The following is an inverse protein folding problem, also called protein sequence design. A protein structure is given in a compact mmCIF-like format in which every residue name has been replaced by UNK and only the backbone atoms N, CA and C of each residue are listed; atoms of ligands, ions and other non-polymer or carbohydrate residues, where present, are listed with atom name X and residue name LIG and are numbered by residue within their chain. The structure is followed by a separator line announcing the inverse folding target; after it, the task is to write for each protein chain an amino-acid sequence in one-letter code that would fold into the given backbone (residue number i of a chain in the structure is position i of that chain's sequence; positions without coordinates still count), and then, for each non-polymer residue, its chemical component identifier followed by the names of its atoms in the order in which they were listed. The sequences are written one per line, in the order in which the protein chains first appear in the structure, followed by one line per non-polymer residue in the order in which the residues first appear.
data_IF_599199614419
#
_entry.id   IF_599199614419
#
_cell.length_a   1.000
_cell.length_b   1.000
_cell.length_c   1.000
_cell.angle_alpha   90.00
_cell.angle_beta   90.00
_cell.angle_gamma   90.00
#
_symmetry.space_group_name_H-M   'P 1'
#
loop_
_entity.id
_entity.type
_entity.pdbx_description
1 polymer ?
#
# COMPACT_ATOMS: atom_id res chain seq x y z
N UNK A 1 -25.63 47.80 13.74
CA UNK A 1 -24.72 46.72 14.11
C UNK A 1 -24.42 46.26 12.99
N UNK A 2 -23.11 46.79 12.16
CA UNK A 2 -22.09 46.78 12.21
C UNK A 2 -21.46 45.81 11.25
N UNK A 3 -21.70 45.42 10.22
CA UNK A 3 -20.50 44.89 8.83
C UNK A 3 -19.81 45.96 8.07
N UNK A 4 -18.70 46.23 7.61
CA UNK A 4 -17.62 45.22 7.44
C UNK A 4 -16.56 45.89 6.65
N UNK A 5 -15.48 45.26 7.27
CA UNK A 5 -13.55 45.95 7.13
C UNK A 5 -13.57 46.39 5.68
N UNK A 6 -12.96 47.47 5.77
CA UNK A 6 -11.90 47.82 4.35
C UNK A 6 -10.54 47.04 4.55
N UNK A 7 -10.32 46.53 3.44
CA UNK A 7 -8.93 46.50 3.07
C UNK A 7 -8.97 46.42 1.53
N UNK A 8 -8.87 47.32 1.15
CA UNK A 8 -7.99 47.77 -0.32
C UNK A 8 -6.62 47.08 0.10
N UNK A 9 -6.54 46.09 -1.29
CA UNK A 9 -4.76 46.13 -1.40
C UNK A 9 -4.41 45.87 -2.68
N UNK A 10 -3.74 46.94 -3.40
CA UNK A 10 -3.18 47.24 -3.99
C UNK A 10 -1.91 46.87 -4.63
N UNK A 11 -1.78 46.02 -5.56
CA UNK A 11 -0.06 45.56 -6.41
C UNK A 11 -0.56 45.27 -8.04
N UNK A 12 -0.43 46.46 -8.54
CA UNK A 12 0.06 46.79 -9.90
C UNK A 12 1.47 46.23 -10.48
N UNK A 13 1.72 45.18 -10.91
CA UNK A 13 3.04 45.17 -10.85
C UNK A 13 3.46 45.90 -12.32
N UNK A 14 3.92 47.02 -12.09
CA UNK A 14 4.42 47.97 -13.02
C UNK A 14 5.61 47.70 -13.04
N UNK A 15 6.78 46.69 -13.85
CA UNK A 15 7.82 46.57 -14.31
C UNK A 15 8.11 45.82 -15.82
N UNK A 16 7.28 45.93 -16.60
CA UNK A 16 7.43 45.31 -18.02
C UNK A 16 6.86 46.02 -19.24
N UNK A 17 6.97 47.30 -18.86
CA UNK A 17 6.72 48.11 -20.37
C UNK A 17 7.12 49.16 -20.30
N UNK A 18 9.02 49.16 -20.71
CA UNK A 18 10.11 50.17 -21.42
C UNK A 18 10.74 49.24 -22.57
N UNK A 19 10.11 48.79 -23.18
CA UNK A 19 10.73 49.53 -24.59
C UNK A 19 10.60 48.79 -26.32
N UNK A 20 10.36 49.04 -27.37
CA UNK A 20 9.91 48.52 -28.21
C UNK A 20 11.18 48.26 -29.48
N UNK A 21 11.03 47.07 -30.21
CA UNK A 21 11.25 46.66 -31.31
C UNK A 21 12.85 46.50 -31.87
N UNK A 22 13.28 45.30 -32.19
CA UNK A 22 14.57 45.24 -33.20
C UNK A 22 15.05 43.42 -33.39
N UNK A 23 14.48 43.03 -34.34
CA UNK A 23 14.85 41.88 -34.97
C UNK A 23 16.32 42.82 -36.29
N UNK A 24 17.14 41.65 -36.42
CA UNK A 24 17.53 40.28 -36.56
C UNK A 24 19.43 39.80 -36.30
N UNK A 25 19.42 38.82 -36.92
CA UNK A 25 20.88 38.43 -37.29
C UNK A 25 21.93 38.12 -36.30
N UNK A 26 22.35 37.09 -35.65
CA UNK A 26 23.17 36.74 -35.11
C UNK A 26 23.85 35.53 -35.77
N UNK A 27 24.63 35.74 -36.85
CA UNK A 27 25.63 34.28 -37.59
C UNK A 27 26.63 34.13 -36.03
N UNK A 28 26.56 32.39 -36.20
CA UNK A 28 27.68 31.87 -35.89
C UNK A 28 27.48 30.18 -35.56
N UNK A 29 28.85 29.49 -36.19
CA UNK A 29 28.39 28.33 -36.94
C UNK A 29 29.14 27.52 -35.87
N UNK A 30 28.79 25.91 -35.88
CA UNK A 30 29.58 24.92 -35.30
C UNK A 30 29.19 24.65 -33.85
N UNK A 31 28.77 23.48 -33.76
CA UNK A 31 28.78 21.79 -33.81
C UNK A 31 28.09 21.32 -33.86
N UNK A 32 28.44 19.83 -34.26
CA UNK A 32 27.77 18.26 -34.42
C UNK A 32 27.13 17.89 -33.38
N UNK A 33 26.33 16.56 -33.22
CA UNK A 33 25.00 16.32 -32.79
C UNK A 33 25.66 15.51 -31.58
N UNK A 34 24.57 16.47 -30.23
CA UNK A 34 24.57 15.76 -29.62
C UNK A 34 23.40 14.08 -29.25
N UNK A 35 23.85 13.21 -28.61
CA UNK A 35 23.48 12.12 -28.55
C UNK A 35 22.17 12.07 -27.98
N UNK A 36 21.26 11.43 -27.76
CA UNK A 36 19.82 11.65 -26.58
C UNK A 36 20.05 11.26 -25.45
N UNK A 37 19.57 11.38 -24.37
CA UNK A 37 20.20 11.48 -23.21
C UNK A 37 19.53 9.90 -23.16
N UNK A 38 20.12 9.12 -22.40
CA UNK A 38 19.56 7.83 -22.08
C UNK A 38 18.47 7.87 -21.20
N UNK A 39 17.24 7.04 -21.18
CA UNK A 39 16.28 6.85 -20.69
C UNK A 39 16.77 6.00 -19.29
N UNK A 40 16.53 7.14 -18.30
CA UNK A 40 16.77 6.86 -17.14
C UNK A 40 16.21 5.59 -16.12
N UNK A 41 16.70 4.88 -15.48
CA UNK A 41 16.50 4.12 -14.15
C UNK A 41 15.25 2.92 -14.39
N UNK A 42 15.72 1.72 -14.82
CA UNK A 42 14.72 0.88 -14.41
C UNK A 42 15.65 0.66 -12.84
N UNK A 43 14.70 0.96 -12.15
CA UNK A 43 14.42 0.38 -10.43
C UNK A 43 12.77 0.40 -9.81
N UNK A 44 12.40 -0.68 -10.49
CA UNK A 44 11.44 -1.89 -9.18
C UNK A 44 11.07 -2.85 -10.04
N UNK A 45 12.02 -3.70 -10.26
CA UNK A 45 11.25 -5.09 -10.21
C UNK A 45 11.21 -5.42 -8.49
N UNK A 46 10.55 -4.91 -7.89
CA UNK A 46 10.38 -5.47 -6.40
C UNK A 46 9.32 -6.83 -6.52
N UNK A 47 10.15 -7.99 -6.53
CA UNK A 47 9.33 -9.13 -6.70
C UNK A 47 8.48 -9.55 -5.23
N UNK A 48 6.95 -8.88 -5.47
CA UNK A 48 6.52 -8.69 -4.61
C UNK A 48 5.85 -10.35 -4.23
N UNK A 49 6.04 -11.41 -3.27
CA UNK A 49 5.63 -12.84 -3.77
C UNK A 49 3.94 -12.65 -3.83
N UNK A 50 3.06 -11.50 -3.57
CA UNK A 50 1.61 -11.51 -2.73
C UNK A 50 1.09 -10.81 -3.87
N UNK A 51 1.24 -10.68 -5.28
CA UNK A 51 0.77 -9.56 -6.44
C UNK A 51 -0.78 -10.33 -6.36
N UNK A 52 -1.37 -10.22 -5.68
CA UNK A 52 -2.85 -10.10 -6.18
C UNK A 52 -4.26 -9.10 -7.08
N UNK A 53 -2.90 -8.24 -7.69
CA UNK A 53 -3.28 -6.91 -8.34
C UNK A 53 -2.21 -6.99 -9.51
N UNK A 54 -2.99 -7.65 -10.10
CA UNK A 54 -2.58 -7.30 -12.06
C UNK A 54 -3.40 -8.18 -12.79
N UNK A 55 -3.92 -8.28 -13.33
CA UNK A 55 -4.65 -9.02 -14.11
C UNK A 55 -3.69 -8.91 -15.22
N UNK A 56 -2.96 -9.73 -15.75
CA UNK A 56 -1.53 -9.84 -17.22
C UNK A 56 -2.46 -9.22 -18.23
N UNK A 57 -2.00 -7.99 -18.78
CA UNK A 57 -2.82 -7.54 -19.99
C UNK A 57 -2.53 -8.45 -21.01
N UNK A 58 -2.77 -9.77 -21.19
CA UNK A 58 -2.61 -10.73 -21.84
C UNK A 58 -3.13 -12.37 -21.26
N UNK A 59 -4.06 -12.20 -20.77
CA UNK A 59 -4.40 -13.90 -19.80
C UNK A 59 -5.74 -14.07 -20.80
N UNK A 60 -4.86 -14.97 -21.82
CA UNK A 60 -5.18 -16.17 -21.78
C UNK A 60 -6.55 -17.36 -21.81
N UNK A 61 -7.21 -17.77 -23.03
CA UNK A 61 -8.44 -18.53 -22.87
C UNK A 61 -8.68 -19.36 -22.04
N UNK A 62 -7.65 -19.75 -20.90
CA UNK A 62 -7.65 -20.79 -19.89
C UNK A 62 -8.50 -20.68 -18.92
N UNK A 63 -8.82 -19.46 -18.22
CA UNK A 63 -9.44 -19.11 -16.92
C UNK A 63 -9.83 -20.08 -16.53
N UNK A 64 -10.62 -21.03 -15.46
CA UNK A 64 -11.53 -21.51 -14.86
C UNK A 64 -12.71 -20.71 -15.04
N UNK A 65 -14.05 -21.04 -15.56
CA UNK A 65 -15.16 -20.52 -15.58
C UNK A 65 -15.12 -19.37 -14.39
N UNK A 66 -15.68 -18.09 -14.67
CA UNK A 66 -16.43 -17.50 -12.96
C UNK A 66 -17.14 -17.86 -12.56
N UNK A 67 -17.39 -18.77 -11.08
CA UNK A 67 -18.24 -19.00 -10.68
C UNK A 67 -18.94 -18.12 -10.78
N UNK A 68 -20.39 -19.39 -11.05
CA UNK A 68 -21.91 -18.25 -11.27
C UNK A 68 -22.20 -18.29 -9.48
N UNK A 69 -21.80 -18.24 -8.57
CA UNK A 69 -22.10 -18.12 -7.22
C UNK A 69 -21.51 -16.59 -7.02
N UNK A 70 -20.91 -16.02 -7.51
CA UNK A 70 -19.87 -15.08 -7.34
C UNK A 70 -20.82 -13.77 -8.38
N UNK A 71 -21.49 -14.13 -9.17
CA UNK A 71 -21.93 -13.23 -9.78
C UNK A 71 -23.33 -13.04 -8.81
N UNK A 72 -23.87 -13.96 -7.95
CA UNK A 72 -25.71 -14.17 -7.44
C UNK A 72 -24.68 -13.06 -5.96
N UNK A 73 -24.08 -13.06 -5.60
CA UNK A 73 -23.42 -12.24 -4.55
C UNK A 73 -23.44 -10.78 -4.81
N UNK A 74 -22.52 -10.86 -6.12
CA UNK A 74 -22.70 -9.11 -6.70
C UNK A 74 -23.80 -8.63 -6.72
N UNK A 75 -24.88 -9.82 -7.28
CA UNK A 75 -26.23 -9.04 -7.34
C UNK A 75 -26.85 -9.05 -6.45
N UNK A 76 -26.88 -9.73 -5.09
CA UNK A 76 -27.15 -9.20 -3.98
C UNK A 76 -26.72 -7.95 -3.38
N UNK A 77 -25.55 -7.23 -3.96
CA UNK A 77 -25.26 -6.07 -3.53
C UNK A 77 -23.96 -6.18 -2.61
N UNK A 78 -23.32 -7.14 -2.62
CA UNK A 78 -22.22 -7.51 -1.73
C UNK A 78 -21.24 -6.88 -2.46
N UNK A 79 -20.27 -6.20 -0.89
CA UNK A 79 -19.50 -4.80 -1.34
C UNK A 79 -18.26 -5.94 -2.63
N UNK A 80 -17.46 -4.75 -3.13
CA UNK A 80 -16.28 -5.10 -3.96
C UNK A 80 -15.21 -5.86 -2.94
N UNK A 81 -14.89 -5.41 -2.20
CA UNK A 81 -14.00 -6.25 -1.61
C UNK A 81 -14.23 -7.42 -0.81
N UNK A 82 -15.63 -7.42 -0.89
CA UNK A 82 -15.49 -8.91 -0.24
C UNK A 82 -15.40 -10.39 -1.28
N UNK A 83 -16.53 -9.65 -2.38
CA UNK A 83 -16.22 -10.58 -3.75
C UNK A 83 -14.91 -10.30 -4.02
N UNK A 84 -13.87 -9.73 -3.64
CA UNK A 84 -12.93 -10.32 -3.62
C UNK A 84 -11.84 -11.03 -3.39
N UNK A 85 -12.89 -10.88 -1.87
CA UNK A 85 -12.38 -12.36 -0.87
C UNK A 85 -12.39 -13.44 -0.92
N UNK A 86 -14.12 -13.20 -1.58
CA UNK A 86 -14.51 -14.76 -2.27
C UNK A 86 -13.95 -14.90 -3.32
N UNK A 87 -13.50 -14.12 -4.52
CA UNK A 87 -12.69 -14.91 -5.25
C UNK A 87 -11.41 -15.08 -4.79
N UNK A 88 -10.74 -15.10 -3.49
CA UNK A 88 -9.23 -15.18 -3.45
C UNK A 88 -9.14 -16.48 -3.22
N UNK A 89 -10.58 -16.71 -2.32
CA UNK A 89 -10.20 -17.91 -0.95
C UNK A 89 -10.95 -19.23 -1.78
N UNK A 90 -11.98 -18.93 -2.42
CA UNK A 90 -13.24 -19.75 -2.62
C UNK A 90 -14.29 -19.19 -2.38
N UNK A 91 -15.33 -19.67 -2.65
CA UNK A 91 -17.21 -19.12 -2.42
C UNK A 91 -17.27 -19.78 -0.89
N UNK A 92 -16.70 -21.62 -0.97
CA UNK A 92 -16.93 -22.67 -0.01
C UNK A 92 -16.90 -21.58 1.27
N UNK A 93 -15.10 -21.65 1.22
CA UNK A 93 -14.54 -20.53 2.49
C UNK A 93 -14.80 -19.75 3.34
N UNK A 94 -15.20 -18.71 1.88
CA UNK A 94 -16.02 -17.32 1.79
C UNK A 94 -17.38 -17.52 2.45
N UNK A 95 -18.17 -18.23 2.51
CA UNK A 95 -19.59 -18.42 2.79
C UNK A 95 -19.75 -19.55 4.24
N UNK A 96 -18.32 -19.87 4.63
CA UNK A 96 -17.87 -20.78 6.01
C UNK A 96 -17.47 -19.21 6.81
N UNK A 97 -16.53 -18.18 6.14
CA UNK A 97 -16.68 -16.99 7.27
C UNK A 97 -17.58 -16.98 7.15
N UNK A 98 -18.51 -16.43 6.39
CA UNK A 98 -19.59 -15.16 6.50
C UNK A 98 -20.43 -15.94 7.57
N UNK A 99 -20.79 -16.95 7.39
CA UNK A 99 -21.92 -17.59 8.13
C UNK A 99 -21.42 -17.74 10.01
N UNK A 100 -19.95 -17.63 10.39
CA UNK A 100 -19.00 -17.96 11.19
C UNK A 100 -19.63 -16.00 12.42
N UNK A 101 -19.09 -15.23 11.02
CA UNK A 101 -19.19 -13.48 11.19
C UNK A 101 -20.85 -13.67 11.66
N UNK A 102 -22.04 -13.70 10.66
CA UNK A 102 -23.04 -13.81 11.08
C UNK A 102 -23.51 -14.58 11.72
N UNK A 103 -23.54 -15.16 12.85
CA UNK A 103 -23.70 -16.46 13.92
C UNK A 103 -22.80 -15.47 14.94
N UNK A 104 -22.13 -14.44 15.13
CA UNK A 104 -21.47 -13.66 16.35
C UNK A 104 -22.08 -12.01 16.28
N UNK A 105 -22.75 -12.14 17.58
CA UNK A 105 -23.78 -10.74 17.82
C UNK A 105 -22.25 -9.59 18.20
N UNK A 106 -20.98 -9.98 18.15
CA UNK A 106 -20.28 -8.98 18.43
C UNK A 106 -20.25 -8.38 17.36
N UNK A 107 -20.18 -8.77 15.83
CA UNK A 107 -20.31 -8.26 14.54
C UNK A 107 -21.42 -7.44 13.96
N UNK A 108 -22.21 -7.57 14.45
CA UNK A 108 -23.70 -7.18 14.35
C UNK A 108 -23.33 -5.50 14.82
N UNK A 109 -23.77 -4.17 14.32
CA UNK A 109 -23.98 -3.18 14.40
C UNK A 109 -25.34 -2.63 14.17
N UNK A 110 -26.12 -3.62 13.37
CA UNK A 110 -27.72 -3.49 13.83
C UNK A 110 -28.48 -4.79 12.81
N UNK A 111 -29.68 -5.27 12.61
CA UNK A 111 -30.20 -6.35 12.28
C UNK A 111 -30.28 -5.99 10.71
N UNK A 112 -29.14 -5.26 9.99
CA UNK A 112 -28.94 -5.39 8.47
C UNK A 112 -27.47 -5.06 7.77
N UNK A 113 -26.62 -5.19 9.32
CA UNK A 113 -25.27 -4.56 8.96
C UNK A 113 -24.26 -5.53 9.68
N UNK A 114 -23.75 -6.46 8.96
CA UNK A 114 -22.26 -6.89 9.65
C UNK A 114 -21.29 -5.75 9.49
N UNK A 115 -20.57 -5.50 10.73
CA UNK A 115 -19.50 -4.35 11.68
C UNK A 115 -18.37 -5.55 11.62
N UNK A 116 -17.49 -5.60 10.96
CA UNK A 116 -16.22 -6.85 11.60
C UNK A 116 -14.91 -5.81 11.83
N UNK A 117 -14.98 -5.80 13.16
CA UNK A 117 -13.67 -4.86 13.47
C UNK A 117 -12.50 -6.02 13.56
N UNK A 118 -11.32 -6.15 12.18
CA UNK A 118 -10.34 -6.51 12.10
C UNK A 118 -9.56 -5.30 12.37
N UNK A 119 -8.50 -6.19 13.34
CA UNK A 119 -7.07 -5.24 13.16
C UNK A 119 -6.64 -5.31 11.67
N UNK A 120 -5.47 -3.95 11.50
CA UNK A 120 -4.68 -3.58 10.29
C UNK A 120 -3.92 -4.70 10.07
N UNK A 121 -3.85 -5.31 8.58
CA UNK A 121 -3.02 -6.42 8.32
C UNK A 121 -1.65 -6.02 9.15
N UNK A 122 -1.18 -4.94 8.56
CA UNK A 122 0.37 -3.99 9.54
C UNK A 122 0.56 -5.16 11.01
N UNK A 123 -0.60 -5.12 11.60
CA UNK A 123 -0.33 -5.32 12.90
C UNK A 123 -0.38 -7.12 13.09
N UNK A 124 -0.83 -7.42 12.13
CA UNK A 124 -0.61 -8.99 12.38
C UNK A 124 1.32 -9.49 11.69
N UNK A 125 1.46 -8.92 10.67
CA UNK A 125 2.70 -9.02 10.01
C UNK A 125 3.88 -8.52 11.43
N UNK A 126 3.44 -7.30 12.03
CA UNK A 126 4.26 -7.02 13.26
C UNK A 126 4.13 -7.73 14.16
N UNK A 127 3.12 -8.59 14.49
CA UNK A 127 3.01 -9.38 15.50
C UNK A 127 4.05 -10.76 15.13
N UNK A 128 3.96 -11.01 13.96
CA UNK A 128 4.75 -11.85 13.36
C UNK A 128 5.91 -12.08 13.29
N UNK A 129 6.70 -10.82 13.14
CA UNK A 129 7.78 -10.32 13.29
C UNK A 129 8.00 -10.80 14.82
N UNK A 130 7.65 -10.05 15.44
CA UNK A 130 8.04 -10.16 16.80
C UNK A 130 8.62 -11.44 17.52
N UNK A 131 7.11 -12.10 17.09
CA UNK A 131 7.66 -13.73 17.44
C UNK A 131 8.15 -14.61 16.82
N UNK A 132 8.91 -14.08 15.86
CA UNK A 132 9.87 -14.60 14.88
C UNK A 132 11.00 -14.52 15.30
N UNK A 133 11.15 -13.20 15.85
CA UNK A 133 12.57 -12.30 16.59
C UNK A 133 12.70 -12.92 18.29
N UNK A 134 11.59 -13.36 18.70
CA UNK A 134 11.78 -13.95 20.09
C UNK A 134 11.77 -15.74 19.89
N UNK A 135 11.91 -16.24 19.22
CA UNK A 135 12.09 -17.55 18.51
C UNK A 135 13.40 -17.40 18.36
N UNK A 136 14.23 -16.56 17.53
CA UNK A 136 15.49 -16.65 17.20
C UNK A 136 16.41 -16.17 18.57
N UNK A 137 15.83 -15.37 19.16
CA UNK A 137 16.25 -15.05 20.46
C UNK A 137 16.35 -16.29 21.28
N UNK A 138 15.46 -16.75 21.82
CA UNK A 138 15.08 -18.39 22.40
C UNK A 138 16.18 -19.29 21.77
N UNK A 139 16.59 -19.27 20.63
CA UNK A 139 17.22 -19.83 20.21
C UNK A 139 19.29 -19.59 20.27
N UNK A 140 19.29 -18.30 21.16
CA UNK A 140 20.48 -18.00 21.54
C UNK A 140 21.17 -17.07 20.16
N UNK A 141 20.03 -16.71 19.65
CA UNK A 141 20.75 -15.97 18.31
C UNK A 141 21.57 -14.59 18.60
N UNK A 142 22.76 -14.29 18.17
CA UNK A 142 22.50 -12.77 18.11
C UNK A 142 22.17 -11.65 17.73
N UNK A 143 21.51 -10.17 18.03
CA UNK A 143 20.92 -9.64 17.11
C UNK A 143 21.50 -9.00 15.72
N UNK A 144 22.78 -9.21 15.39
CA UNK A 144 23.02 -8.79 13.84
C UNK A 144 22.65 -10.21 12.67
N UNK A 145 22.65 -10.68 13.61
CA UNK A 145 22.25 -12.50 12.74
C UNK A 145 20.68 -12.68 12.62
N UNK A 146 19.95 -12.22 14.35
CA UNK A 146 18.53 -12.31 13.84
C UNK A 146 18.22 -11.43 12.69
N UNK A 147 19.02 -9.95 12.60
CA UNK A 147 18.71 -8.60 11.26
C UNK A 147 18.89 -9.43 9.86
N UNK A 148 19.35 -10.76 10.09
CA UNK A 148 20.49 -11.18 8.46
C UNK A 148 19.36 -12.22 8.02
N UNK A 149 18.68 -12.86 9.13
CA UNK A 149 17.37 -13.73 9.10
C UNK A 149 16.44 -13.01 8.48
N UNK A 150 15.74 -12.09 9.48
CA UNK A 150 14.61 -11.33 9.29
C UNK A 150 14.35 -10.72 7.84
N UNK A 151 15.60 -10.22 7.40
CA UNK A 151 16.06 -9.49 5.60
C UNK A 151 15.51 -10.88 4.54
N UNK A 152 16.56 -12.08 5.23
CA UNK A 152 16.24 -13.10 4.14
C UNK A 152 14.91 -13.75 3.95
N UNK A 153 14.42 -13.85 5.09
CA UNK A 153 13.00 -14.67 5.37
C UNK A 153 12.04 -13.81 5.23
N UNK A 154 11.73 -12.70 5.77
CA UNK A 154 10.32 -11.95 5.53
C UNK A 154 10.55 -10.73 4.86
N UNK A 155 11.77 -10.37 4.38
CA UNK A 155 12.25 -8.75 3.80
C UNK A 155 12.48 -8.18 4.53
N UNK A 156 12.26 -7.92 5.98
CA UNK A 156 11.86 -6.91 7.27
C UNK A 156 12.91 -6.05 7.35
N UNK A 157 13.22 -4.97 7.06
CA UNK A 157 14.27 -4.15 8.10
C UNK A 157 13.85 -3.95 9.04
N UNK A 158 14.49 -4.16 10.18
CA UNK A 158 14.50 -4.09 11.63
C UNK A 158 15.88 -2.79 12.67
N UNK A 159 15.71 -2.24 13.19
CA UNK A 159 16.92 -1.50 14.23
C UNK A 159 17.12 -3.10 15.21
N UNK A 160 18.65 -2.48 15.52
CA UNK A 160 19.44 -3.45 16.24
C UNK A 160 18.51 -3.18 17.88
N UNK A 161 18.13 -1.82 18.26
CA UNK A 161 17.78 -1.40 19.46
C UNK A 161 16.39 -2.58 19.58
N UNK A 162 15.51 -2.16 18.55
CA UNK A 162 13.94 -2.83 18.68
C UNK A 162 14.41 -4.61 19.28
N UNK A 163 15.86 -5.64 18.27
CA UNK A 163 15.47 -6.67 18.39
C UNK A 163 15.75 -6.86 19.95
N UNK A 164 17.07 -6.10 20.35
CA UNK A 164 17.69 -6.56 21.87
C UNK A 164 16.89 -6.54 22.61
N UNK A 165 15.59 -5.18 22.53
CA UNK A 165 14.34 -4.25 23.31
C UNK A 165 13.17 -6.08 23.42
N UNK A 166 13.33 -6.55 22.09
CA UNK A 166 12.54 -7.56 22.41
C UNK A 166 12.85 -9.26 22.56
N UNK A 167 14.36 -9.39 22.65
CA UNK A 167 15.22 -9.88 23.21
C UNK A 167 15.16 -10.20 24.87
N UNK A 168 15.08 -8.75 25.37
CA UNK A 168 15.02 -8.74 27.10
C UNK A 168 14.06 -9.02 27.56
N UNK A 169 12.62 -9.83 26.94
CA UNK A 169 11.21 -9.86 27.15
C UNK A 169 10.68 -8.92 27.73
N UNK A 170 11.32 -7.45 26.91
CA UNK A 170 10.70 -6.25 27.89
C UNK A 170 9.71 -5.59 26.81
N UNK A 171 8.40 -7.04 26.74
CA UNK A 171 7.03 -6.84 26.20
C UNK A 171 6.26 -7.61 27.22
N UNK A 172 5.42 -7.50 28.39
CA UNK A 172 4.40 -7.80 28.71
C UNK A 172 3.23 -6.81 27.80
N UNK A 173 2.43 -7.33 27.41
CA UNK A 173 1.06 -6.67 27.22
C UNK A 173 1.26 -5.38 26.51
N UNK A 174 0.96 -5.28 24.78
CA UNK A 174 0.05 -4.73 24.33
C UNK A 174 -1.03 -5.02 23.19
N UNK A 175 -1.50 -5.95 23.36
CA UNK A 175 -2.52 -6.43 22.66
C UNK A 175 -3.65 -5.23 22.42
#
# INVERSE_FOLDING_TARGET
MTMEEKRSQKQENAQLSLLPGALPDGVGARQTPQAKPPRGGGYQDVCTVLDFQNPPSGAKKNAPPDDPRLEELRRMGLSRVWLRVAESIGIDAFLATWRILDADPSTWHNESILRVRLRPYRSYLRYQRNRYIEALTAQGLKPPEIKRRLQRQLGETVSHRHITRLGKGDRLIQA
#
